data_IF_482828759535
#
_entry.id   IF_482828759535
#
_cell.length_a   1.000
_cell.length_b   1.000
_cell.length_c   1.000
_cell.angle_alpha   90.00
_cell.angle_beta   90.00
_cell.angle_gamma   90.00
#
_symmetry.space_group_name_H-M   'P 1'
#
loop_
_entity.id
_entity.type
_entity.pdbx_description
1 polymer ?
#
# COMPACT_ATOMS: atom_id res chain seq x y z
N UNK A 1 9.07 14.80 5.94
CA UNK A 1 7.95 15.51 5.37
C UNK A 1 7.32 16.22 6.47
N UNK A 2 6.75 17.77 6.65
CA UNK A 2 6.46 18.37 7.75
C UNK A 2 5.43 17.77 7.62
N UNK A 3 4.90 18.07 8.81
CA UNK A 3 4.12 16.94 9.75
C UNK A 3 2.58 17.46 9.55
N UNK A 4 2.15 18.79 9.31
CA UNK A 4 1.10 19.55 8.81
C UNK A 4 0.37 19.09 7.56
N UNK A 5 2.15 18.80 6.54
CA UNK A 5 1.62 18.01 4.55
C UNK A 5 1.43 16.91 5.02
N UNK A 6 1.67 15.90 5.76
CA UNK A 6 1.53 14.60 5.76
C UNK A 6 -0.05 14.51 6.56
N UNK A 7 -0.48 15.27 7.11
CA UNK A 7 -1.82 15.44 8.12
C UNK A 7 -2.78 15.59 7.11
N UNK A 8 -2.22 16.72 5.93
CA UNK A 8 -3.23 17.28 5.56
C UNK A 8 -3.18 15.70 3.95
N UNK A 9 -2.42 15.03 3.49
CA UNK A 9 -2.60 14.35 2.50
C UNK A 9 -3.18 12.92 3.12
N UNK A 10 -3.30 12.81 4.28
CA UNK A 10 -3.60 11.22 4.65
C UNK A 10 -4.75 11.52 4.99
N UNK A 11 -5.41 12.77 5.29
CA UNK A 11 -7.06 13.11 5.21
C UNK A 11 -7.45 12.95 3.75
N UNK A 12 -6.66 13.67 2.81
CA UNK A 12 -7.30 13.73 1.74
C UNK A 12 -7.51 12.43 1.01
N UNK A 13 -6.22 11.41 0.95
CA UNK A 13 -6.74 10.04 0.77
C UNK A 13 -7.36 8.89 1.65
N UNK A 14 -7.05 9.15 2.63
CA UNK A 14 -8.54 8.52 3.25
C UNK A 14 -10.37 8.39 3.00
N UNK A 15 -10.58 9.86 2.55
CA UNK A 15 -11.60 10.59 1.99
C UNK A 15 -11.74 10.00 0.35
N UNK A 16 -10.75 10.39 -0.29
CA UNK A 16 -10.84 9.80 -1.99
C UNK A 16 -11.11 8.39 -1.94
N UNK A 17 -10.26 7.46 -1.29
CA UNK A 17 -10.73 6.01 -1.38
C UNK A 17 -11.50 5.77 -0.93
N UNK A 18 -12.06 6.37 0.12
CA UNK A 18 -13.83 5.69 0.22
C UNK A 18 -15.00 6.47 -0.43
N UNK A 19 -14.73 6.82 -1.93
CA UNK A 19 -15.66 7.96 -3.02
C UNK A 19 -16.25 6.44 -3.49
N UNK A 20 -17.04 6.08 -3.52
CA UNK A 20 -18.06 5.18 -4.35
C UNK A 20 -17.57 4.91 -6.28
N UNK A 21 -17.38 6.19 -6.68
CA UNK A 21 -17.03 6.45 -7.92
C UNK A 21 -15.59 5.79 -7.79
N UNK A 22 -14.71 6.39 -7.18
CA UNK A 22 -13.00 5.79 -7.05
C UNK A 22 -12.72 4.41 -6.87
N UNK A 23 -13.86 3.91 -6.09
CA UNK A 23 -13.83 2.68 -6.23
C UNK A 23 -14.74 1.46 -7.15
N UNK A 24 -15.51 2.10 -7.91
CA UNK A 24 -15.97 1.42 -9.30
C UNK A 24 -15.23 1.49 -10.03
N UNK A 25 -14.26 3.13 -10.60
CA UNK A 25 -13.25 3.27 -11.25
C UNK A 25 -12.08 2.18 -10.72
N UNK A 26 -11.94 1.70 -9.74
CA UNK A 26 -10.65 0.71 -9.34
C UNK A 26 -11.22 -0.81 -9.64
N UNK A 27 -12.45 -1.00 -9.43
CA UNK A 27 -12.57 -2.54 -9.97
C UNK A 27 -13.16 -2.74 -11.04
N UNK A 28 -13.65 -1.71 -11.97
CA UNK A 28 -13.90 -1.72 -13.24
C UNK A 28 -12.24 -1.91 -13.87
N UNK A 29 -10.85 -1.93 -13.58
CA UNK A 29 -9.96 -2.22 -14.17
C UNK A 29 -9.19 -3.37 -13.57
N UNK A 30 -9.97 -4.37 -12.64
CA UNK A 30 -9.40 -5.24 -11.80
C UNK A 30 -8.77 -4.82 -11.08
N UNK A 31 -8.51 -3.54 -10.29
CA UNK A 31 -7.98 -3.41 -9.22
C UNK A 31 -9.02 -3.55 -7.83
N UNK A 32 -7.56 -3.60 -6.54
CA UNK A 32 -8.25 -3.72 -5.67
C UNK A 32 -8.61 -2.18 -4.55
N UNK A 33 -9.48 -1.93 -4.31
CA UNK A 33 -9.63 -0.60 -3.27
C UNK A 33 -8.89 -0.84 -2.29
N UNK A 34 -8.22 -0.45 -2.07
CA UNK A 34 -7.81 -0.04 -0.64
C UNK A 34 -6.43 0.72 -0.09
N UNK A 35 -7.03 0.94 0.99
CA UNK A 35 -6.42 1.80 1.64
C UNK A 35 -5.93 1.61 2.73
N UNK A 36 -4.59 2.28 2.58
CA UNK A 36 -3.52 1.85 3.94
C UNK A 36 -2.91 2.62 5.11
N UNK A 37 -4.19 2.94 6.25
CA UNK A 37 -3.10 3.96 7.19
C UNK A 37 -2.16 4.16 7.19
N UNK A 38 -1.16 5.14 7.27
CA UNK A 38 0.17 5.42 8.05
C UNK A 38 1.17 4.76 8.99
N UNK A 39 -0.01 4.22 10.24
CA UNK A 39 0.32 3.62 11.22
C UNK A 39 0.31 2.33 11.36
N UNK A 40 0.11 1.86 9.79
CA UNK A 40 -0.35 0.26 9.84
C UNK A 40 0.57 0.20 8.28
N UNK A 41 1.27 1.06 7.62
CA UNK A 41 1.61 1.08 6.33
C UNK A 41 2.99 0.24 6.33
N UNK A 42 4.07 0.71 7.31
CA UNK A 42 5.59 0.49 7.77
C UNK A 42 5.13 -1.09 7.99
N UNK A 43 4.59 -1.94 8.75
CA UNK A 43 4.06 -2.98 9.09
C UNK A 43 3.61 -3.77 7.83
N UNK A 44 2.89 -3.31 7.06
CA UNK A 44 2.15 -4.10 6.20
C UNK A 44 3.41 -4.15 4.92
N UNK A 45 4.09 -3.20 4.72
CA UNK A 45 5.04 -3.61 3.69
C UNK A 45 6.34 -4.15 4.50
N UNK A 46 6.41 -4.32 5.48
CA UNK A 46 7.57 -5.37 6.20
C UNK A 46 7.40 -6.57 5.76
N UNK A 47 6.27 -7.13 5.99
CA UNK A 47 5.63 -8.25 6.01
C UNK A 47 5.82 -8.73 4.35
N UNK A 48 5.32 -7.63 3.69
CA UNK A 48 5.17 -8.13 2.39
C UNK A 48 6.48 -8.44 1.88
N UNK A 49 7.56 -7.50 2.39
CA UNK A 49 9.39 -7.62 1.68
C UNK A 49 9.51 -9.38 2.45
N UNK A 50 9.36 -9.58 3.67
CA UNK A 50 9.66 -10.76 3.96
C UNK A 50 8.71 -12.18 3.15
N UNK A 51 7.88 -11.96 3.00
CA UNK A 51 6.83 -12.92 2.00
C UNK A 51 7.89 -13.41 0.57
N UNK A 52 8.15 -11.78 -0.07
CA UNK A 52 8.51 -11.48 -1.74
C UNK A 52 10.09 -12.04 -1.29
N UNK A 53 10.73 -12.00 -0.25
CA UNK A 53 12.43 -12.41 -0.02
C UNK A 53 12.49 -13.83 0.11
N UNK A 54 11.37 -14.90 0.72
CA UNK A 54 11.23 -16.24 0.61
C UNK A 54 10.68 -16.86 -1.04
N UNK A 55 9.98 -16.04 -1.48
CA UNK A 55 9.61 -16.86 -2.76
C UNK A 55 11.20 -16.24 -3.32
N UNK A 56 11.49 -15.36 -3.94
CA UNK A 56 13.00 -14.55 -4.70
C UNK A 56 13.84 -15.92 -4.03
N UNK A 57 14.52 -16.34 -2.92
CA UNK A 57 14.96 -17.32 -2.19
C UNK A 57 14.84 -18.83 -2.80
N UNK A 58 13.63 -18.96 -3.07
CA UNK A 58 13.04 -20.10 -3.05
C UNK A 58 13.26 -20.49 -4.75
N UNK A 59 13.13 -19.14 -5.59
CA UNK A 59 13.62 -19.01 -7.00
C UNK A 59 15.07 -18.90 -7.17
N UNK A 60 16.46 -18.60 -6.51
CA UNK A 60 17.42 -18.60 -6.27
C UNK A 60 17.74 -17.37 -7.23
N UNK A 61 17.13 -16.18 -6.77
CA UNK A 61 17.22 -15.09 -7.48
C UNK A 61 17.11 -13.65 -6.56
N UNK A 62 17.27 -14.16 -4.99
CA UNK A 62 17.39 -13.08 -3.80
C UNK A 62 18.97 -12.91 -4.27
N UNK A 63 19.02 -11.04 -4.19
CA UNK A 63 20.48 -10.39 -4.40
C UNK A 63 20.65 -10.10 -3.14
N UNK A 64 19.79 -9.60 -1.86
CA UNK A 64 20.40 -9.35 -1.06
C UNK A 64 20.56 -10.67 -0.19
N UNK A 65 21.87 -10.60 0.69
CA UNK A 65 22.62 -11.71 1.44
C UNK A 65 22.14 -11.12 3.12
#
# INVERSE_FOLDING_TARGET
>A
MPKEAVDKLVKAFEVASNEPEFKKFLTSRGAFPFYLPPDKAVAFFDDQRKVVQGVMDRAGILKSK
#
